data_IF_574398107730
#
_entry.id   IF_574398107730
#
_cell.length_a   1.000
_cell.length_b   1.000
_cell.length_c   1.000
_cell.angle_alpha   90.00
_cell.angle_beta   90.00
_cell.angle_gamma   90.00
#
_symmetry.space_group_name_H-M   'P 1'
#
loop_
_entity.id
_entity.type
_entity.pdbx_description
1 polymer ?
#
# COMPACT_ATOMS: atom_id res chain seq x y z
N UNK A 1 -49.99 6.95 26.38
CA UNK A 1 -49.09 7.79 26.06
C UNK A 1 -47.68 5.82 25.83
N UNK A 2 -47.51 6.49 24.61
CA UNK A 2 -47.56 4.97 23.68
C UNK A 2 -45.92 5.63 23.80
N UNK A 3 -45.09 4.44 24.55
CA UNK A 3 -43.63 4.37 24.53
C UNK A 3 -43.20 3.64 23.32
N UNK A 4 -42.43 3.96 21.95
CA UNK A 4 -42.19 3.76 21.13
C UNK A 4 -41.16 3.15 21.68
N UNK A 5 -40.58 2.33 21.56
CA UNK A 5 -38.82 1.10 21.90
C UNK A 5 -38.42 1.26 20.24
N UNK A 6 -37.37 2.13 20.05
CA UNK A 6 -36.59 1.88 19.12
C UNK A 6 -35.49 0.88 19.01
N UNK A 7 -36.03 -0.19 18.22
CA UNK A 7 -34.95 -1.21 17.89
C UNK A 7 -34.24 -0.56 16.91
N UNK A 8 -32.60 -0.64 17.68
CA UNK A 8 -31.74 -0.26 16.28
C UNK A 8 -31.25 -1.86 15.67
N UNK A 9 -31.82 -1.86 14.61
CA UNK A 9 -30.74 -3.18 14.38
C UNK A 9 -29.44 -2.77 13.93
N UNK A 10 -29.01 -3.39 14.36
CA UNK A 10 -27.09 -3.56 14.35
C UNK A 10 -27.35 -4.56 12.75
N UNK A 11 -26.92 -3.88 11.59
CA UNK A 11 -26.55 -4.73 10.52
C UNK A 11 -24.97 -5.08 10.27
N UNK A 12 -24.10 -6.14 10.66
CA UNK A 12 -22.69 -6.54 10.18
C UNK A 12 -21.96 -6.39 8.88
N UNK A 13 -21.62 -5.20 8.94
CA UNK A 13 -21.01 -4.95 7.53
C UNK A 13 -19.99 -5.84 6.79
N UNK A 14 -19.56 -6.71 6.31
CA UNK A 14 -18.34 -6.81 5.76
C UNK A 14 -17.79 -6.81 4.70
N UNK A 15 -17.04 -6.99 4.47
CA UNK A 15 -15.99 -7.05 3.09
C UNK A 15 -14.59 -8.08 2.76
N UNK A 16 -14.63 -8.09 1.97
CA UNK A 16 -13.48 -9.70 1.48
C UNK A 16 -12.58 -8.55 1.44
N UNK A 17 -11.48 -8.68 1.98
CA UNK A 17 -10.14 -8.17 1.83
C UNK A 17 -9.02 -8.87 1.05
N UNK A 18 -8.41 -8.38 -0.22
CA UNK A 18 -7.93 -9.43 -1.35
C UNK A 18 -6.26 -9.21 -0.39
N UNK A 19 -5.72 -7.98 -0.24
CA UNK A 19 -4.75 -7.72 -0.18
C UNK A 19 -4.51 -6.54 0.94
N UNK A 20 -3.40 -7.03 2.06
CA UNK A 20 -2.68 -6.00 3.09
C UNK A 20 -1.90 -6.04 2.86
N UNK A 21 -0.74 -5.13 3.07
CA UNK A 21 0.66 -4.58 3.39
C UNK A 21 0.93 -3.79 4.60
N UNK A 22 1.38 -4.05 5.63
CA UNK A 22 1.69 -3.22 6.67
C UNK A 22 2.95 -2.81 7.48
N UNK A 23 3.98 -3.73 6.26
CA UNK A 23 5.72 -3.62 6.45
C UNK A 23 6.03 -3.73 8.21
N UNK A 24 5.04 -4.55 8.83
CA UNK A 24 5.66 -5.26 10.36
C UNK A 24 6.53 -5.94 10.90
N UNK A 25 7.23 -6.29 9.64
CA UNK A 25 8.66 -6.98 9.70
C UNK A 25 9.36 -7.07 8.46
N UNK A 26 10.79 -7.40 8.66
CA UNK A 26 11.79 -6.97 7.32
C UNK A 26 11.72 -8.67 6.77
N UNK A 27 10.59 -9.30 6.73
CA UNK A 27 10.42 -10.43 5.23
C UNK A 27 9.52 -9.88 4.39
N UNK A 28 9.43 -8.95 4.47
CA UNK A 28 8.40 -7.84 3.22
C UNK A 28 9.35 -8.32 2.28
N UNK A 29 10.27 -8.93 1.88
CA UNK A 29 11.18 -9.22 0.20
C UNK A 29 10.47 -10.62 0.13
N UNK A 30 10.12 -11.60 0.77
CA UNK A 30 9.42 -12.55 0.42
C UNK A 30 8.17 -12.27 -0.18
N UNK A 31 7.56 -11.14 -0.19
CA UNK A 31 6.29 -10.56 -0.55
C UNK A 31 6.35 -10.08 -2.00
N UNK A 32 7.45 -8.84 -2.00
CA UNK A 32 7.47 -7.80 -2.60
C UNK A 32 8.86 -8.06 -3.53
N UNK A 33 8.95 -8.11 -4.92
CA UNK A 33 9.26 -8.21 -5.89
C UNK A 33 9.82 -7.05 -6.63
N UNK A 34 11.15 -6.45 -6.76
CA UNK A 34 11.65 -5.40 -7.83
C UNK A 34 11.60 -5.51 -9.59
N UNK A 35 11.04 -4.86 -10.27
CA UNK A 35 11.14 -5.44 -11.51
C UNK A 35 12.44 -5.41 -11.92
N UNK A 36 13.51 -5.89 -12.94
CA UNK A 36 14.19 -5.79 -14.04
C UNK A 36 14.31 -4.37 -14.72
N UNK A 37 13.48 -3.82 -15.34
CA UNK A 37 12.85 -3.31 -16.69
C UNK A 37 14.17 -1.54 -16.70
N UNK A 38 14.42 -1.19 -15.62
CA UNK A 38 15.16 -0.42 -15.65
C UNK A 38 16.69 -1.13 -14.86
N UNK A 39 17.03 -2.02 -15.12
CA UNK A 39 18.60 -2.12 -14.46
C UNK A 39 19.44 -2.09 -15.14
N UNK A 40 19.41 -2.58 -16.43
CA UNK A 40 20.49 -2.38 -17.55
C UNK A 40 20.58 -0.92 -17.59
N UNK A 41 19.69 0.00 -17.35
CA UNK A 41 19.88 0.94 -17.89
C UNK A 41 20.56 1.88 -17.10
N UNK A 42 20.72 1.63 -15.68
CA UNK A 42 21.39 2.23 -14.84
C UNK A 42 20.43 2.86 -13.53
N UNK A 43 19.58 2.84 -14.40
CA UNK A 43 18.28 4.27 -13.30
C UNK A 43 17.43 3.99 -12.92
N UNK A 44 17.66 2.35 -12.39
CA UNK A 44 16.36 1.88 -11.56
C UNK A 44 16.75 2.56 -9.97
N UNK A 45 15.61 2.60 -8.98
CA UNK A 45 16.11 2.66 -7.64
C UNK A 45 15.72 2.07 -6.92
N UNK A 46 16.18 1.69 -5.35
CA UNK A 46 16.26 0.90 -4.35
C UNK A 46 14.80 1.09 -3.56
N UNK A 47 14.04 0.33 -3.06
CA UNK A 47 13.41 0.56 -2.24
C UNK A 47 14.02 0.37 -0.74
N UNK A 48 13.82 1.25 0.31
CA UNK A 48 14.29 0.46 2.02
C UNK A 48 12.80 0.52 2.74
N UNK A 49 13.02 -0.47 3.81
CA UNK A 49 11.86 -0.27 4.82
C UNK A 49 12.54 0.92 5.77
N UNK A 50 11.74 1.97 6.08
CA UNK A 50 11.57 2.67 6.76
C UNK A 50 10.37 4.14 7.06
N UNK A 51 10.73 3.72 8.62
CA UNK A 51 9.51 5.06 9.11
C UNK A 51 9.71 6.51 8.83
N UNK A 52 10.70 6.88 8.44
CA UNK A 52 11.14 8.00 8.09
C UNK A 52 11.92 8.97 9.72
N UNK A 53 12.47 9.95 8.78
CA UNK A 53 12.93 11.10 10.46
C UNK A 53 11.44 11.52 11.00
N UNK A 54 10.59 11.55 10.74
CA UNK A 54 9.51 11.94 11.50
C UNK A 54 8.32 10.87 11.46
N UNK A 55 8.16 10.14 12.80
CA UNK A 55 7.27 9.61 12.59
C UNK A 55 6.54 9.48 13.82
N UNK A 56 5.23 8.96 13.88
CA UNK A 56 4.05 9.18 15.37
C UNK A 56 4.77 7.62 16.16
N UNK A 57 5.26 6.23 15.12
CA UNK A 57 5.54 4.85 16.30
C UNK A 57 6.49 4.28 15.24
N UNK A 58 7.67 4.27 15.25
CA UNK A 58 8.37 3.62 14.12
C UNK A 58 8.22 2.02 14.18
N UNK A 59 7.46 1.30 14.81
CA UNK A 59 6.93 0.15 14.58
C UNK A 59 5.90 -0.43 13.75
N UNK A 60 4.77 0.84 13.76
CA UNK A 60 3.94 0.88 13.08
C UNK A 60 3.75 1.51 11.55
N UNK A 61 4.83 3.14 11.95
CA UNK A 61 4.82 3.77 10.59
C UNK A 61 5.82 3.10 9.67
N UNK A 62 6.05 2.16 9.48
CA UNK A 62 7.12 1.56 8.75
C UNK A 62 6.52 1.72 6.96
N UNK A 63 7.60 1.39 6.13
CA UNK A 63 6.64 1.53 5.24
C UNK A 63 8.29 1.47 3.62
N UNK A 64 7.26 1.27 2.60
CA UNK A 64 8.51 1.07 1.60
C UNK A 64 8.92 2.95 1.23
N UNK A 65 10.57 2.83 1.41
CA UNK A 65 11.08 4.45 1.46
C UNK A 65 11.32 4.31 -0.13
N UNK A 66 11.36 5.02 -0.99
CA UNK A 66 12.61 5.43 -2.09
C UNK A 66 13.71 5.97 -1.49
N UNK A 67 15.49 5.36 -2.38
CA UNK A 67 16.13 5.89 -1.57
C UNK A 67 17.07 6.78 -2.21
N UNK A 68 16.41 6.73 -3.51
CA UNK A 68 18.01 7.42 -4.69
C UNK A 68 16.82 8.53 -5.60
N UNK A 69 17.77 10.05 -5.64
CA UNK A 69 17.21 10.97 -6.15
C UNK A 69 16.93 10.81 -8.34
N UNK A 70 15.86 11.02 -8.37
CA UNK A 70 16.12 11.37 -10.50
C UNK A 70 16.65 9.60 -10.81
N UNK A 71 15.45 8.58 -9.71
CA UNK A 71 15.34 7.28 -10.66
C UNK A 71 13.66 6.70 -10.92
N UNK A 72 13.75 5.91 -11.26
CA UNK A 72 12.71 4.55 -11.55
C UNK A 72 12.08 3.66 -10.51
N UNK A 73 10.84 3.54 -10.16
CA UNK A 73 11.15 2.87 -8.80
C UNK A 73 9.84 1.88 -9.58
N UNK A 74 9.97 0.52 -9.33
CA UNK A 74 9.13 -0.78 -9.76
C UNK A 74 9.22 -1.73 -8.75
N UNK A 75 8.29 -1.94 -8.04
CA UNK A 75 7.98 -3.44 -7.19
C UNK A 75 6.58 -3.78 -6.84
N UNK A 76 6.74 -4.68 -6.98
CA UNK A 76 5.08 -5.64 -6.93
C UNK A 76 4.94 -6.55 -5.88
N UNK A 77 3.76 -6.76 -5.61
CA UNK A 77 3.96 -7.87 -4.88
C UNK A 77 2.30 -8.78 -5.27
N UNK A 78 2.36 -9.71 -4.83
CA UNK A 78 1.23 -11.16 -5.74
C UNK A 78 0.36 -11.45 -4.98
N UNK A 79 -1.10 -11.55 -4.81
CA UNK A 79 -1.92 -11.99 -4.10
C UNK A 79 -3.02 -12.53 -4.88
N UNK A 80 -4.23 -13.02 -4.32
CA UNK A 80 -4.78 -14.15 -5.40
C UNK A 80 -6.05 -13.00 -6.18
N UNK A 81 -5.84 -13.94 -7.09
CA UNK A 81 -6.54 -13.28 -8.38
C UNK A 81 -7.88 -12.98 -7.94
N UNK A 82 -8.73 -12.00 -8.40
CA UNK A 82 -10.40 -11.68 -7.93
C UNK A 82 -10.35 -10.99 -9.64
N UNK A 83 -12.14 -10.90 -9.35
CA UNK A 83 -12.97 -9.65 -10.25
C UNK A 83 -13.83 -9.62 -9.16
N UNK A 84 -14.25 -8.16 -9.27
CA UNK A 84 -15.01 -6.97 -9.07
C UNK A 84 -16.27 -6.67 -9.76
N UNK A 85 -16.29 -7.45 -10.69
CA UNK A 85 -17.41 -7.77 -11.61
C UNK A 85 -18.93 -7.90 -10.67
N UNK A 86 -19.70 -6.70 -10.67
CA UNK A 86 -20.62 -6.05 -9.97
C UNK A 86 -20.70 -6.03 -8.43
N UNK A 87 -19.77 -5.86 -8.01
CA UNK A 87 -18.78 -5.16 -6.32
C UNK A 87 -18.21 -4.14 -6.65
N UNK A 88 -17.90 -3.33 -5.72
CA UNK A 88 -17.60 -2.11 -5.91
C UNK A 88 -15.70 -2.87 -5.38
N UNK A 89 -15.29 -1.78 -5.84
CA UNK A 89 -13.45 -2.37 -5.44
C UNK A 89 -13.20 -1.03 -4.45
N UNK A 90 -12.27 -1.41 -3.49
CA UNK A 90 -11.39 -0.74 -2.77
C UNK A 90 -9.99 -0.71 -2.66
N UNK A 91 -9.49 0.62 -3.25
CA UNK A 91 -8.18 0.59 -3.20
C UNK A 91 -7.73 1.31 -2.12
N UNK A 92 -6.92 1.21 -0.99
CA UNK A 92 -6.56 2.13 -0.04
C UNK A 92 -4.67 1.58 -0.19
N UNK A 93 -3.93 2.78 0.16
CA UNK A 93 -3.09 2.80 0.54
C UNK A 93 -2.40 4.30 1.09
N UNK A 94 -1.33 4.65 1.98
CA UNK A 94 -0.94 6.05 2.73
C UNK A 94 0.32 5.99 2.15
N UNK A 95 0.49 7.41 1.67
CA UNK A 95 1.87 8.09 1.01
C UNK A 95 2.12 9.13 2.56
N UNK A 96 3.88 9.14 2.04
CA UNK A 96 4.56 10.45 2.90
C UNK A 96 5.20 10.88 2.05
N UNK A 97 5.21 11.90 1.72
CA UNK A 97 6.26 13.23 1.24
C UNK A 97 6.94 13.73 2.25
N UNK A 98 7.87 13.02 3.20
CA UNK A 98 9.01 12.93 3.75
C UNK A 98 10.29 14.17 3.55
N UNK A 99 9.86 13.86 2.21
CA UNK A 99 11.25 15.14 1.33
C UNK A 99 10.21 15.75 0.82
N UNK A 100 11.42 17.36 0.63
CA UNK A 100 10.28 18.29 -0.33
C UNK A 100 10.40 17.79 -1.85
N UNK A 101 9.26 17.41 -2.28
CA UNK A 101 9.62 16.61 -3.49
C UNK A 101 9.33 17.95 -4.33
N UNK A 102 10.05 17.96 -5.35
CA UNK A 102 9.74 18.87 -6.67
C UNK A 102 8.86 18.59 -7.41
N UNK A 103 9.23 16.62 -7.97
CA UNK A 103 8.60 16.12 -9.02
C UNK A 103 8.82 14.39 -9.17
N UNK A 104 7.63 13.98 -8.34
CA UNK A 104 7.83 12.31 -8.44
C UNK A 104 6.21 11.90 -8.75
N UNK A 105 6.01 10.94 -9.20
CA UNK A 105 4.96 10.04 -8.47
C UNK A 105 4.86 9.26 -7.67
N UNK A 106 3.37 9.22 -7.01
CA UNK A 106 2.68 8.40 -5.89
C UNK A 106 1.35 8.08 -5.85
N UNK A 107 1.61 6.92 -6.64
CA UNK A 107 0.21 6.34 -6.97
C UNK A 107 0.82 4.55 -7.25
N UNK A 108 -0.38 4.14 -7.06
CA UNK A 108 -0.46 2.48 -7.15
C UNK A 108 -0.83 1.81 -8.74
N UNK A 109 -0.50 0.62 -8.90
CA UNK A 109 -0.93 -0.52 -10.22
C UNK A 109 -1.86 -1.30 -9.66
N UNK A 110 -2.82 -2.16 -10.49
CA UNK A 110 -3.54 -2.90 -10.15
C UNK A 110 -3.45 -3.80 -11.48
N UNK A 111 -2.49 -5.29 -11.45
CA UNK A 111 -2.03 -5.95 -12.93
C UNK A 111 -2.82 -7.25 -12.91
N UNK A 112 -3.28 -7.17 -14.33
CA UNK A 112 -3.67 -8.89 -14.38
C UNK A 112 -3.10 -9.79 -13.97
N UNK A 113 -3.24 -11.31 -13.75
CA UNK A 113 -2.65 -12.40 -13.88
C UNK A 113 -2.20 -12.82 -15.14
#
# INVERSE_FOLDING_TARGET
KLSSALLSLFAPVSAKVYFVEEFKDDSWRDRWVDSEWKKDAGSQGSFALSAGKYHNDPAIDQGLKTQEDARHFTTSAVFEPFSNEGKPLVIQYQMKHEQDIECGGGYTEETPS
#
